data_IF_155353225671
#
_entry.id   IF_155353225671
#
_cell.length_a   1.000
_cell.length_b   1.000
_cell.length_c   1.000
_cell.angle_alpha   90.00
_cell.angle_beta   90.00
_cell.angle_gamma   90.00
#
_symmetry.space_group_name_H-M   'P 1'
#
loop_
_entity.id
_entity.type
_entity.pdbx_description
1 polymer ?
#
# COMPACT_ATOMS: atom_id res chain seq x y z
N UNK A 1 7.32 15.36 -20.69
CA UNK A 1 7.44 14.89 -19.57
C UNK A 1 7.40 13.25 -19.13
N UNK A 2 8.22 12.84 -19.28
CA UNK A 2 8.19 10.96 -19.54
C UNK A 2 9.17 10.74 -18.02
N UNK A 3 8.75 10.76 -17.11
CA UNK A 3 9.80 10.29 -15.41
C UNK A 3 9.39 8.97 -15.40
N UNK A 4 9.35 8.10 -16.80
CA UNK A 4 9.25 6.86 -16.16
C UNK A 4 10.32 5.80 -16.90
N UNK A 5 11.51 5.53 -16.32
CA UNK A 5 12.20 4.70 -16.98
C UNK A 5 11.42 3.46 -17.58
N UNK A 6 12.19 2.64 -18.32
CA UNK A 6 11.11 1.23 -19.18
C UNK A 6 10.95 0.30 -17.79
N UNK A 7 11.48 0.29 -16.85
CA UNK A 7 11.26 -0.75 -16.08
C UNK A 7 10.07 -0.36 -14.90
N UNK A 8 9.99 1.09 -14.49
CA UNK A 8 8.68 1.62 -13.78
C UNK A 8 7.44 1.50 -14.32
N UNK A 9 7.90 1.79 -15.71
CA UNK A 9 6.84 1.72 -16.98
C UNK A 9 5.86 0.17 -16.90
N UNK A 10 6.70 -0.94 -16.79
CA UNK A 10 6.69 -2.10 -17.06
C UNK A 10 5.92 -2.32 -16.14
N UNK A 11 6.51 -2.18 -14.75
CA UNK A 11 5.86 -2.46 -13.35
C UNK A 11 4.48 -1.55 -12.98
N UNK A 12 4.60 -0.72 -13.61
CA UNK A 12 3.47 0.12 -13.73
C UNK A 12 2.04 -0.68 -14.62
N UNK A 13 2.40 -1.11 -15.76
CA UNK A 13 1.61 -1.92 -16.44
C UNK A 13 0.99 -3.01 -15.85
N UNK A 14 2.38 -3.52 -15.25
CA UNK A 14 1.69 -5.00 -14.77
C UNK A 14 1.10 -4.89 -13.76
N UNK A 15 1.03 -4.14 -12.75
CA UNK A 15 0.47 -3.42 -11.64
C UNK A 15 -0.96 -3.16 -12.13
N UNK A 16 -1.15 -2.02 -12.86
CA UNK A 16 -2.79 -1.86 -13.40
C UNK A 16 -3.55 -2.59 -14.18
N UNK A 17 -3.08 -3.78 -14.33
CA UNK A 17 -3.55 -5.39 -15.49
C UNK A 17 -3.88 -5.94 -14.23
N UNK A 18 -3.70 -5.97 -12.89
CA UNK A 18 -4.27 -6.60 -12.04
C UNK A 18 -5.63 -6.25 -11.58
N UNK A 19 -6.25 -7.24 -10.70
CA UNK A 19 -8.17 -6.61 -10.94
C UNK A 19 -7.68 -5.88 -9.44
N UNK A 20 -8.79 -4.68 -9.51
CA UNK A 20 -9.08 -3.39 -8.96
C UNK A 20 -8.93 -4.03 -7.02
N UNK A 21 -9.77 -5.42 -6.76
CA UNK A 21 -9.56 -5.78 -5.63
C UNK A 21 -8.08 -6.11 -4.94
N UNK A 22 -7.31 -6.66 -5.68
CA UNK A 22 -5.76 -6.95 -5.86
C UNK A 22 -4.95 -5.80 -5.46
N UNK A 23 -5.23 -4.84 -6.57
CA UNK A 23 -4.16 -3.70 -6.54
C UNK A 23 -4.84 -2.61 -4.90
N UNK A 24 -6.01 -2.48 -4.44
CA UNK A 24 -6.52 -2.07 -3.27
C UNK A 24 -5.69 -2.94 -1.90
N UNK A 25 -5.66 -4.04 -1.71
CA UNK A 25 -4.74 -5.02 -1.07
C UNK A 25 -3.75 -4.42 -1.15
N UNK A 26 -3.01 -4.48 -2.31
CA UNK A 26 -1.48 -4.24 -2.02
C UNK A 26 -0.87 -2.84 -1.60
N UNK A 27 -1.62 -1.71 -2.49
CA UNK A 27 -1.49 -0.50 -1.51
C UNK A 27 -1.71 -0.56 -0.50
N UNK A 28 -3.02 -0.69 0.26
CA UNK A 28 -2.95 -1.32 1.36
C UNK A 28 -1.80 -1.73 2.53
N UNK A 29 -1.19 -2.33 2.31
CA UNK A 29 -0.14 -3.10 2.63
C UNK A 29 1.38 -2.34 2.57
N UNK A 30 1.17 -1.69 1.50
CA UNK A 30 2.94 -0.65 0.88
C UNK A 30 2.15 0.17 2.22
N UNK A 31 1.43 0.88 1.95
CA UNK A 31 0.96 1.91 3.17
C UNK A 31 1.57 1.53 4.63
N UNK A 32 0.93 0.54 5.16
CA UNK A 32 1.51 -0.30 6.47
C UNK A 32 2.72 -0.37 6.27
N UNK A 33 3.71 -0.85 5.59
CA UNK A 33 5.10 -1.19 5.45
C UNK A 33 5.72 0.34 5.50
N UNK A 34 5.27 1.43 4.90
CA UNK A 34 5.79 2.50 4.74
C UNK A 34 5.71 3.34 6.07
N UNK A 35 4.55 3.10 7.19
CA UNK A 35 4.35 3.24 8.42
C UNK A 35 5.18 3.34 9.05
N UNK A 36 5.62 1.70 8.77
CA UNK A 36 6.60 0.58 9.51
C UNK A 36 7.83 1.13 9.61
N UNK A 37 8.47 1.74 8.33
CA UNK A 37 9.88 2.09 7.74
C UNK A 37 9.84 3.66 8.36
N UNK A 38 8.91 4.50 8.84
CA UNK A 38 8.80 5.82 8.96
C UNK A 38 8.73 6.62 7.31
N UNK A 39 8.67 6.16 6.48
CA UNK A 39 8.21 6.50 5.27
C UNK A 39 6.87 7.45 4.92
N UNK A 40 5.65 6.84 6.01
CA UNK A 40 4.01 8.08 6.17
C UNK A 40 4.30 7.65 7.31
N UNK A 41 3.59 8.72 7.78
CA UNK A 41 2.71 9.01 9.26
C UNK A 41 1.16 8.71 8.87
N UNK A 42 0.86 7.85 9.84
CA UNK A 42 -0.72 7.34 10.18
C UNK A 42 -1.42 8.57 10.97
N UNK A 43 -2.32 8.88 10.16
CA UNK A 43 -2.88 10.04 10.62
C UNK A 43 -4.42 9.68 11.52
N UNK A 44 -5.10 8.92 11.25
CA UNK A 44 -6.27 8.40 11.70
C UNK A 44 -7.11 7.59 10.66
N UNK A 45 -8.36 7.38 11.49
CA UNK A 45 -8.92 6.25 10.62
C UNK A 45 -10.55 6.96 10.67
N UNK A 46 -11.92 6.85 9.80
CA UNK A 46 -12.66 6.94 9.55
C UNK A 46 -13.75 5.88 9.20
N UNK A 47 -14.75 5.81 9.73
CA UNK A 47 -16.06 4.62 8.86
C UNK A 47 -16.58 5.51 7.87
N UNK A 48 -16.77 5.92 6.61
CA UNK A 48 -17.84 5.86 5.54
C UNK A 48 -18.73 5.11 5.73
N UNK A 49 -20.17 4.86 5.76
CA UNK A 49 -21.63 4.19 5.48
C UNK A 49 -21.57 3.40 3.78
N UNK A 50 -20.84 4.20 3.32
CA UNK A 50 -20.75 3.98 1.84
C UNK A 50 -19.30 3.26 1.39
N UNK A 51 -18.33 3.11 1.69
CA UNK A 51 -16.94 3.15 1.86
C UNK A 51 -16.32 2.34 2.45
N UNK A 52 -16.60 2.09 3.37
CA UNK A 52 -16.13 1.28 4.81
C UNK A 52 -15.24 1.83 5.48
N UNK A 53 -13.95 1.47 6.29
CA UNK A 53 -13.13 1.73 6.82
C UNK A 53 -11.81 2.47 5.58
N UNK A 54 -12.16 4.37 5.89
CA UNK A 54 -10.95 5.12 4.99
C UNK A 54 -9.68 5.33 6.11
N UNK A 55 -8.60 5.28 5.48
CA UNK A 55 -7.17 5.51 6.66
C UNK A 55 -6.72 6.54 6.00
N UNK A 56 -6.02 7.17 6.61
CA UNK A 56 -5.58 8.57 6.69
C UNK A 56 -3.87 9.12 7.09
N UNK A 57 -3.20 9.00 5.92
CA UNK A 57 -1.70 9.15 5.86
C UNK A 57 -0.78 10.25 5.53
N UNK A 58 0.02 10.73 5.75
CA UNK A 58 1.04 11.84 5.60
C UNK A 58 2.37 11.54 5.11
N UNK A 59 2.69 11.64 4.10
CA UNK A 59 4.00 12.25 3.91
C UNK A 59 4.52 13.18 4.61
N UNK A 60 5.74 12.93 5.70
CA UNK A 60 6.69 13.87 6.02
C UNK A 60 7.42 14.34 5.34
N UNK A 61 7.77 14.21 4.27
CA UNK A 61 8.65 14.93 3.61
C UNK A 61 8.10 15.79 2.79
N UNK A 62 7.05 15.44 2.13
CA UNK A 62 6.29 16.54 1.21
C UNK A 62 4.72 17.18 1.91
N UNK A 63 4.53 16.98 2.93
CA UNK A 63 3.46 17.29 3.49
C UNK A 63 2.13 17.05 2.94
N UNK A 64 2.27 15.78 2.18
CA UNK A 64 0.90 15.76 1.33
C UNK A 64 0.19 14.38 2.17
N UNK A 65 -1.18 14.82 2.46
CA UNK A 65 -1.93 13.83 2.80
C UNK A 65 -2.77 13.15 1.89
N UNK A 66 -3.50 12.28 1.84
CA UNK A 66 -4.13 11.02 1.35
C UNK A 66 -4.83 9.72 1.69
N UNK A 67 -5.41 9.64 1.52
CA UNK A 67 -6.63 8.38 1.88
C UNK A 67 -6.83 7.23 0.72
N UNK A 68 -7.06 6.52 1.82
CA UNK A 68 -7.03 5.14 0.94
C UNK A 68 -8.23 4.17 1.45
N UNK A 69 -9.30 3.65 1.16
CA UNK A 69 -10.38 2.75 1.71
C UNK A 69 -9.77 1.25 1.75
N UNK A 70 -9.72 1.09 3.09
CA UNK A 70 -9.21 -0.13 3.28
C UNK A 70 -9.87 -1.06 2.90
N UNK A 71 -9.21 -2.03 2.03
CA UNK A 71 -10.11 -3.59 1.76
C UNK A 71 -10.49 -4.55 2.53
N UNK A 72 -12.08 -4.90 2.53
CA UNK A 72 -12.93 -5.99 3.02
C UNK A 72 -11.82 -7.35 2.97
N UNK A 73 -11.37 -7.59 3.97
CA UNK A 73 -10.56 -9.14 4.16
C UNK A 73 -11.33 -9.26 5.86
N UNK A 74 -10.99 -10.68 6.27
CA UNK A 74 -11.30 -11.04 7.17
C UNK A 74 -9.28 -11.16 7.78
N UNK A 75 -9.49 -10.97 9.11
CA UNK A 75 -8.42 -11.25 9.98
C UNK A 75 -7.44 -11.75 9.51
N UNK A 76 -7.73 -13.47 9.10
CA UNK A 76 -6.63 -14.38 8.67
C UNK A 76 -6.62 -13.76 7.38
N UNK A 77 -6.70 -13.32 6.53
CA UNK A 77 -6.48 -13.02 5.02
C UNK A 77 -5.63 -12.06 5.29
N UNK A 78 -6.17 -11.19 5.96
CA UNK A 78 -5.11 -9.64 6.12
C UNK A 78 -3.64 -9.87 7.12
N UNK A 79 -4.06 -10.54 7.95
CA UNK A 79 -2.73 -11.29 8.14
C UNK A 79 -2.19 -12.19 7.45
N UNK A 80 -2.17 -13.10 6.53
CA UNK A 80 -1.78 -13.53 6.19
C UNK A 80 -0.78 -13.29 4.48
N UNK A 81 -1.77 -11.85 4.02
CA UNK A 81 -1.58 -10.77 2.86
C UNK A 81 0.25 -10.05 4.03
N UNK A 82 0.16 -9.73 4.79
CA UNK A 82 0.70 -9.14 5.35
C UNK A 82 2.19 -9.71 5.58
N UNK A 83 2.33 -11.09 6.65
CA UNK A 83 3.08 -11.86 6.31
C UNK A 83 3.97 -12.29 5.14
N UNK A 84 3.08 -12.61 3.86
CA UNK A 84 3.69 -12.73 3.00
C UNK A 84 4.26 -11.59 2.47
N UNK A 85 3.76 -10.21 2.03
CA UNK A 85 4.75 -9.38 1.59
C UNK A 85 5.87 -8.62 2.74
N UNK A 86 5.98 -9.22 4.09
CA UNK A 86 6.53 -8.92 5.07
C UNK A 86 7.90 -9.75 4.53
N UNK A 87 7.81 -11.23 4.16
CA UNK A 87 8.66 -12.23 3.95
C UNK A 87 9.55 -11.32 2.67
N UNK A 88 8.59 -11.26 1.19
CA UNK A 88 8.94 -10.41 -0.04
C UNK A 88 9.46 -9.34 0.51
N UNK A 89 9.83 -8.50 1.09
CA UNK A 89 10.73 -7.30 1.38
C UNK A 89 11.51 -7.52 2.18
N UNK A 90 11.60 -8.72 3.11
CA UNK A 90 13.11 -9.36 3.98
C UNK A 90 13.72 -9.85 2.82
N UNK A 91 13.23 -10.66 1.99
CA UNK A 91 14.27 -11.31 1.38
C UNK A 91 14.93 -10.13 0.08
N UNK A 92 14.07 -9.51 -0.59
CA UNK A 92 15.30 -8.30 -1.29
C UNK A 92 16.31 -7.51 -0.68
N UNK A 93 15.69 -7.06 0.78
CA UNK A 93 16.31 -6.66 1.61
C UNK A 93 18.02 -7.60 1.55
N UNK A 94 17.93 -8.48 2.02
CA UNK A 94 19.50 -9.53 2.21
C UNK A 94 19.49 -10.04 0.41
N UNK A 95 19.11 -9.76 -0.58
CA UNK A 95 19.98 -10.04 -1.32
C UNK A 95 20.52 -8.65 -2.27
N UNK A 96 21.04 -7.51 -1.00
CA UNK A 96 21.70 -6.54 -1.40
C UNK A 96 22.97 -6.14 -0.70
#
# INVERSE_FOLDING_TARGET
MDILDSEARAFLQEFQDQPEDVRKIFIYVICQTMVQTGMLEFLGAFTDPGLGVTLIYKNPETEEVFEIVKPEMTKDEEQAVRTHIGELLQESAQAV
#
